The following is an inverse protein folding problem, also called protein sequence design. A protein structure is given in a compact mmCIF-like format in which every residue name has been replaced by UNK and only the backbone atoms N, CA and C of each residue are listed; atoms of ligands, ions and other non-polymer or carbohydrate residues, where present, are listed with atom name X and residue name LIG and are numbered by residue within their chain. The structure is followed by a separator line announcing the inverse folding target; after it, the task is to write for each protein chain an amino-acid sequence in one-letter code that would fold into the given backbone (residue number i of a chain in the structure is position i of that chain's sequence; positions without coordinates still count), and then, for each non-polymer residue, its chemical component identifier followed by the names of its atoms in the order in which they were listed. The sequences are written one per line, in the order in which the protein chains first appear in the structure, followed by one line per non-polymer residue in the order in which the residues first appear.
data_IF_143395700815
#
_entry.id   IF_143395700815
#
_cell.length_a   1.000
_cell.length_b   1.000
_cell.length_c   1.000
_cell.angle_alpha   90.00
_cell.angle_beta   90.00
_cell.angle_gamma   90.00
#
_symmetry.space_group_name_H-M   'P 1'
#
loop_
_entity.id
_entity.type
_entity.pdbx_description
1 polymer ?
#
# COMPACT_ATOMS: atom_id res chain seq x y z
N UNK A 1 7.17 -1.91 30.39
CA UNK A 1 6.89 -2.47 29.92
C UNK A 1 7.34 -2.46 28.37
N UNK A 2 8.26 -3.45 28.44
CA UNK A 2 8.91 -3.47 26.94
C UNK A 2 7.68 -3.27 25.37
N UNK A 3 8.04 -2.34 24.61
CA UNK A 3 6.47 -2.33 23.40
C UNK A 3 7.39 -3.17 22.58
N UNK A 4 6.43 -4.42 22.17
CA UNK A 4 6.46 -5.27 21.64
C UNK A 4 5.56 -4.28 20.19
N UNK A 5 6.86 -3.84 18.72
CA UNK A 5 6.34 -3.70 17.89
C UNK A 5 5.63 -4.54 17.34
N UNK A 6 4.70 -4.53 16.27
CA UNK A 6 4.46 -5.51 15.57
C UNK A 6 4.70 -5.55 14.50
N UNK A 7 5.21 -5.89 13.55
CA UNK A 7 5.72 -5.43 12.28
C UNK A 7 4.62 -5.98 11.07
N UNK A 8 3.85 -4.54 10.95
CA UNK A 8 2.20 -4.68 10.56
C UNK A 8 2.89 -4.81 8.76
N UNK A 9 3.21 -4.18 8.31
CA UNK A 9 4.22 -3.93 6.88
C UNK A 9 4.95 -4.97 6.42
N UNK A 10 5.10 -5.48 5.84
CA UNK A 10 6.10 -6.73 5.26
C UNK A 10 6.85 -5.21 4.13
N UNK A 11 7.89 -6.37 3.72
CA UNK A 11 8.81 -5.36 3.17
C UNK A 11 8.36 -4.44 1.73
N UNK A 12 7.67 -6.14 0.93
CA UNK A 12 7.18 -5.79 -0.75
C UNK A 12 6.14 -4.67 -0.44
N UNK A 13 5.63 -4.95 0.88
CA UNK A 13 4.03 -3.68 0.41
C UNK A 13 5.07 -2.52 0.79
N UNK A 14 5.44 -1.81 1.38
CA UNK A 14 6.47 -1.26 2.01
C UNK A 14 7.51 -0.49 0.60
N UNK A 15 8.17 -1.67 -0.21
CA UNK A 15 8.56 -1.49 -1.47
C UNK A 15 7.38 -0.40 -2.61
N UNK A 16 6.36 -1.59 -2.48
CA UNK A 16 5.49 -1.14 -3.93
C UNK A 16 5.12 0.08 -3.29
N UNK A 17 4.66 0.76 -1.96
CA UNK A 17 4.13 2.13 -1.59
C UNK A 17 5.08 3.25 -2.54
N UNK A 18 6.79 2.84 -1.98
CA UNK A 18 7.87 3.82 -2.27
C UNK A 18 8.11 3.82 -3.93
N UNK A 19 7.96 2.89 -4.35
CA UNK A 19 8.36 2.78 -5.64
C UNK A 19 7.10 3.16 -6.34
N UNK A 20 5.67 3.10 -5.89
CA UNK A 20 4.83 3.91 -6.77
C UNK A 20 4.61 5.34 -6.67
N UNK A 21 5.07 5.82 -5.32
CA UNK A 21 5.17 7.30 -4.92
C UNK A 21 6.63 7.90 -5.91
N UNK A 22 7.53 7.05 -5.97
CA UNK A 22 8.84 7.30 -6.87
C UNK A 22 8.23 7.62 -7.74
N UNK A 23 7.54 6.37 -8.96
CA UNK A 23 6.90 6.96 -10.16
C UNK A 23 6.29 7.85 -9.85
N UNK A 24 5.27 8.85 -9.38
CA UNK A 24 4.76 10.27 -9.70
C UNK A 24 5.31 11.15 -9.51
N UNK A 25 6.26 11.24 -8.59
CA UNK A 25 7.37 12.14 -8.12
C UNK A 25 8.40 12.17 -9.66
N UNK A 26 8.98 11.14 -9.68
CA UNK A 26 9.70 10.86 -11.52
C UNK A 26 8.70 11.33 -12.72
N UNK A 27 7.51 11.06 -12.86
CA UNK A 27 7.00 11.59 -13.85
C UNK A 27 6.60 12.90 -13.73
N UNK A 28 6.59 13.32 -12.17
CA UNK A 28 6.42 14.76 -12.29
C UNK A 28 7.93 16.02 -12.83
N UNK A 29 8.82 15.32 -12.85
CA UNK A 29 10.36 15.79 -12.63
C UNK A 29 10.96 15.93 -14.03
N UNK A 30 10.65 14.62 -14.84
CA UNK A 30 11.21 14.09 -15.86
C UNK A 30 10.75 13.96 -17.04
N UNK A 31 9.14 14.18 -17.14
CA UNK A 31 8.71 14.03 -18.40
C UNK A 31 8.56 15.54 -18.89
N UNK A 32 8.94 15.87 -19.66
CA UNK A 32 8.82 16.91 -20.66
C UNK A 32 7.85 17.01 -22.09
N UNK A 33 7.82 17.81 -22.88
CA UNK A 33 6.40 17.54 -24.17
C UNK A 33 7.38 16.65 -24.57
N UNK A 34 6.60 15.55 -25.33
CA UNK A 34 7.29 14.84 -26.22
C UNK A 34 8.40 13.73 -26.32
N UNK A 35 8.54 13.65 -25.06
CA UNK A 35 9.69 12.28 -23.99
C UNK A 35 8.62 11.68 -23.73
N UNK A 36 9.21 9.85 -24.02
CA UNK A 36 8.56 8.94 -24.02
C UNK A 36 8.61 8.54 -22.23
N UNK A 37 9.19 8.66 -21.61
CA UNK A 37 9.10 8.74 -19.83
C UNK A 37 7.65 8.49 -19.54
N UNK A 38 7.02 9.27 -19.44
CA UNK A 38 5.56 8.69 -18.79
C UNK A 38 4.96 7.90 -19.50
N UNK A 39 5.14 7.07 -20.39
CA UNK A 39 4.59 5.78 -20.97
C UNK A 39 5.52 4.50 -20.42
N UNK A 40 6.90 5.07 -20.13
CA UNK A 40 7.88 3.70 -19.46
C UNK A 40 7.41 3.71 -17.59
N UNK A 41 7.15 4.95 -17.67
CA UNK A 41 6.91 5.00 -15.88
C UNK A 41 5.45 4.58 -16.00
N UNK A 42 4.83 4.46 -16.92
CA UNK A 42 3.55 4.15 -16.63
C UNK A 42 3.78 2.51 -17.38
N UNK A 43 4.07 2.02 -17.90
CA UNK A 43 4.00 0.16 -17.64
C UNK A 43 5.06 -0.09 -16.00
N UNK A 44 6.07 0.76 -15.99
CA UNK A 44 6.55 0.11 -14.65
C UNK A 44 5.48 0.16 -13.62
N UNK A 45 4.84 1.20 -13.69
CA UNK A 45 3.43 1.41 -12.53
C UNK A 45 2.37 -0.07 -12.38
N UNK A 46 2.33 -0.30 -13.52
CA UNK A 46 1.23 -1.41 -14.27
C UNK A 46 1.63 -2.64 -13.66
N UNK A 47 3.47 -3.24 -13.83
CA UNK A 47 3.94 -4.04 -13.50
C UNK A 47 4.17 -3.98 -11.77
N UNK A 48 4.03 -3.04 -11.04
CA UNK A 48 4.16 -3.02 -9.74
C UNK A 48 2.78 -3.26 -9.37
N UNK A 49 1.68 -2.55 -9.81
CA UNK A 49 0.82 -2.84 -9.40
C UNK A 49 -0.22 -4.05 -9.33
N UNK A 50 0.56 -4.93 -10.88
CA UNK A 50 -0.01 -5.93 -10.87
C UNK A 50 0.83 -7.72 -9.73
N UNK A 51 2.14 -7.29 -9.40
CA UNK A 51 2.36 -7.56 -8.24
C UNK A 51 2.14 -7.24 -6.56
N UNK A 52 1.33 -6.12 -6.89
CA UNK A 52 0.43 -5.77 -5.50
C UNK A 52 -0.78 -6.80 -5.51
N UNK A 53 -1.54 -6.97 -6.72
CA UNK A 53 -2.71 -7.64 -7.04
C UNK A 53 -2.79 -8.98 -6.87
N UNK A 54 -1.47 -9.64 -6.81
CA UNK A 54 -1.23 -10.93 -6.84
C UNK A 54 -0.52 -11.37 -5.43
N UNK A 55 0.17 -9.91 -4.30
CA UNK A 55 0.31 -10.43 -3.67
C UNK A 55 -0.73 -9.79 -2.11
N UNK A 56 -1.69 -9.16 -2.69
CA UNK A 56 -2.90 -9.38 -2.07
C UNK A 56 -3.69 -10.28 -1.82
N UNK A 57 -3.45 -11.66 -1.98
CA UNK A 57 -4.26 -12.55 -2.43
C UNK A 57 -3.30 -13.76 -1.87
N UNK A 58 -1.98 -13.93 -1.33
CA UNK A 58 -0.55 -14.76 -1.26
C UNK A 58 0.00 -14.21 -0.22
N UNK A 59 -0.18 -13.31 0.30
CA UNK A 59 0.97 -12.17 1.77
C UNK A 59 0.53 -12.83 2.61
N UNK A 60 1.69 -12.14 3.54
CA UNK A 60 0.68 -12.09 5.11
C UNK A 60 -0.42 -11.40 5.41
N UNK A 61 -1.23 -11.86 6.22
CA UNK A 61 -2.90 -11.29 6.46
C UNK A 61 -2.48 -9.61 6.78
N UNK A 62 -1.52 -9.26 6.80
CA UNK A 62 -1.63 -7.64 6.32
C UNK A 62 -1.60 -7.23 5.64
N UNK A 63 -0.92 -8.42 4.79
CA UNK A 63 -1.28 -7.77 3.13
C UNK A 63 -2.05 -8.17 2.10
N UNK A 64 -2.92 -8.61 2.77
CA UNK A 64 -4.35 -9.28 1.92
C UNK A 64 -5.46 -8.08 2.00
N UNK A 65 -6.23 -8.19 0.80
CA UNK A 65 -7.52 -7.57 0.32
C UNK A 65 -8.19 -8.05 2.15
N UNK A 66 -8.34 -8.93 2.02
CA UNK A 66 -9.25 -9.49 2.95
C UNK A 66 -9.58 -8.81 4.60
N UNK A 67 -7.97 -8.74 4.90
CA UNK A 67 -7.78 -7.81 6.37
C UNK A 67 -8.41 -6.51 6.23
N UNK A 68 -7.86 -6.14 5.38
CA UNK A 68 -8.33 -4.59 5.05
C UNK A 68 -9.57 -4.52 4.70
N UNK A 69 -10.71 -5.29 4.83
CA UNK A 69 -11.75 -5.38 3.73
C UNK A 69 -12.74 -4.29 5.24
N UNK A 70 -13.11 -3.19 4.24
CA UNK A 70 -13.96 -2.36 5.54
C UNK A 70 -15.85 -2.71 5.50
N UNK A 71 -15.84 -3.44 6.60
CA UNK A 71 -17.67 -3.82 6.69
C UNK A 71 -17.76 -2.61 7.85
N UNK A 72 -18.98 -2.43 7.87
CA UNK A 72 -19.82 -1.43 8.97
C UNK A 72 -19.38 -2.00 9.97
N UNK A 73 -19.26 -3.39 10.25
CA UNK A 73 -19.43 -3.74 12.02
C UNK A 73 -18.23 -3.57 12.29
N UNK A 74 -16.87 -4.27 11.23
CA UNK A 74 -15.36 -3.79 11.69
C UNK A 74 -14.85 -2.38 12.04
N UNK A 75 -15.85 -1.41 11.10
CA UNK A 75 -15.42 0.14 11.27
C UNK A 75 -15.95 0.53 12.88
N UNK A 76 -17.48 -0.02 13.19
CA UNK A 76 -18.46 0.78 14.18
C UNK A 76 -17.23 0.02 15.67
N UNK A 77 -17.15 -1.36 15.74
CA UNK A 77 -16.00 -1.73 16.43
C UNK A 77 -14.87 -1.20 16.78
N UNK A 78 -13.96 -0.79 15.51
CA UNK A 78 -12.64 -0.02 15.78
C UNK A 78 -13.31 1.01 16.47
N UNK A 79 -14.29 1.72 15.87
CA UNK A 79 -14.30 3.46 16.64
C UNK A 79 -14.90 3.43 17.91
N UNK A 80 -15.61 2.18 18.55
CA UNK A 80 -15.71 1.95 19.87
C UNK A 80 -14.75 1.89 20.91
N UNK A 81 -13.71 0.88 19.98
CA UNK A 81 -12.48 0.67 20.78
C UNK A 81 -11.20 1.91 21.04
N UNK A 82 -11.35 2.87 19.84
CA UNK A 82 -10.56 4.24 20.23
C UNK A 82 -11.63 5.33 21.17
N UNK A 83 -12.94 5.15 21.31
CA UNK A 83 -13.83 5.85 21.91
C UNK A 83 -13.30 5.32 23.47
N UNK A 84 -13.52 3.77 23.85
CA UNK A 84 -12.89 3.16 25.40
C UNK A 84 -11.42 3.03 25.12
N UNK A 85 -10.70 4.01 24.82
CA UNK A 85 -8.97 3.97 24.79
C UNK A 85 -8.43 2.59 24.84
N UNK A 86 -8.85 1.38 24.28
CA UNK A 86 -8.86 0.50 24.30
C UNK A 86 -8.24 -0.04 22.78
N UNK A 87 -7.07 0.55 21.81
CA UNK A 87 -7.38 0.53 20.65
C UNK A 87 -6.51 -0.91 20.33
#
# INVERSE_FOLDING_TARGET
MSRVSLRLWDPLVRLFHVSIAGVFVANYFFNEAGDDWHVWLGYYAVAWLAVRVVWGFLGPTSARWSDFWPSPARLRAHVRSLIDRKP
#
